data_IF_420374550109
#
_entry.id   IF_420374550109
#
_cell.length_a   1.000
_cell.length_b   1.000
_cell.length_c   1.000
_cell.angle_alpha   90.00
_cell.angle_beta   90.00
_cell.angle_gamma   90.00
#
_symmetry.space_group_name_H-M   'P 1'
#
loop_
_entity.id
_entity.type
_entity.pdbx_description
1 polymer ?
#
# COMPACT_ATOMS: atom_id res chain seq x y z
N UNK A 1 3.23 -53.73 -1.24
CA UNK A 1 3.11 -52.88 -0.63
C UNK A 1 2.01 -52.36 0.14
N UNK A 2 1.71 -51.20 -0.56
CA UNK A 2 0.68 -49.84 -0.12
C UNK A 2 -0.45 -50.18 0.51
N UNK A 3 -1.50 -51.86 0.32
CA UNK A 3 -2.17 -52.63 1.06
C UNK A 3 -1.54 -52.86 2.74
N UNK A 4 -0.33 -53.26 2.75
CA UNK A 4 0.20 -53.44 4.27
C UNK A 4 0.54 -52.07 4.78
N UNK A 5 0.75 -50.88 3.88
CA UNK A 5 0.79 -50.00 4.67
C UNK A 5 -0.55 -49.33 5.21
N UNK A 6 -1.48 -49.06 4.39
CA UNK A 6 -2.91 -48.87 5.22
C UNK A 6 -3.13 -49.54 5.88
N UNK A 7 -3.19 -51.00 6.06
CA UNK A 7 -3.40 -51.75 7.66
C UNK A 7 -2.55 -51.74 8.58
N UNK A 8 -1.23 -50.94 8.54
CA UNK A 8 -0.12 -50.46 9.46
C UNK A 8 -0.93 -49.62 9.97
N UNK A 9 -1.22 -48.22 9.07
CA UNK A 9 -1.71 -47.32 9.13
C UNK A 9 -2.57 -47.10 10.03
N UNK A 10 -3.77 -48.20 9.73
CA UNK A 10 -5.03 -48.23 10.62
C UNK A 10 -4.97 -48.38 11.80
N UNK A 11 -3.90 -49.69 12.24
CA UNK A 11 -3.55 -50.40 13.44
C UNK A 11 -3.34 -49.26 14.08
N UNK A 12 -2.58 -48.05 14.12
CA UNK A 12 -1.62 -47.06 14.73
C UNK A 12 -2.41 -45.26 14.32
N UNK A 13 -4.08 -45.56 14.29
CA UNK A 13 -4.74 -44.48 13.58
C UNK A 13 -4.53 -42.90 15.05
N UNK A 14 -4.10 -43.22 16.42
CA UNK A 14 -4.51 -42.11 17.03
C UNK A 14 -3.35 -41.76 17.36
N UNK A 15 -2.02 -42.50 16.93
CA UNK A 15 -0.79 -42.19 16.47
C UNK A 15 -0.24 -41.57 15.86
N UNK A 16 -1.02 -41.58 14.28
CA UNK A 16 -0.39 -40.91 13.41
C UNK A 16 -1.57 -39.76 13.23
N UNK A 17 -3.03 -39.45 13.18
CA UNK A 17 -3.54 -38.83 13.51
C UNK A 17 -2.58 -37.39 14.33
N UNK A 18 -2.36 -38.01 15.36
CA UNK A 18 -1.59 -36.85 16.73
C UNK A 18 -0.56 -36.52 15.91
N UNK A 19 0.62 -37.04 14.95
CA UNK A 19 1.70 -36.39 14.50
C UNK A 19 0.83 -35.63 13.21
N UNK A 20 -0.10 -36.09 12.10
CA UNK A 20 -0.32 -35.29 11.63
C UNK A 20 -1.20 -33.87 11.74
N UNK A 21 -2.05 -33.98 12.95
CA UNK A 21 -2.21 -32.67 13.66
C UNK A 21 -0.60 -31.85 13.93
N UNK A 22 0.01 -32.18 14.48
CA UNK A 22 1.06 -31.41 15.29
C UNK A 22 1.83 -30.77 13.94
N UNK A 23 1.95 -31.75 12.76
CA UNK A 23 2.77 -31.18 11.24
C UNK A 23 1.83 -30.05 10.87
N UNK A 24 0.19 -30.27 10.85
CA UNK A 24 -0.79 -29.11 10.01
C UNK A 24 -0.45 -28.00 10.86
N UNK A 25 -0.34 -27.91 12.25
CA UNK A 25 -0.48 -26.90 13.52
C UNK A 25 0.81 -25.90 13.05
N UNK A 26 1.77 -27.17 13.28
CA UNK A 26 3.21 -26.19 13.09
C UNK A 26 3.42 -25.62 11.43
N UNK A 27 3.03 -26.05 10.36
CA UNK A 27 2.64 -25.77 8.91
C UNK A 27 2.03 -24.74 8.93
N UNK A 28 1.38 -24.59 9.75
CA UNK A 28 0.41 -23.24 9.54
C UNK A 28 0.96 -22.35 10.77
N UNK A 29 1.60 -22.39 11.46
CA UNK A 29 2.68 -21.76 12.40
C UNK A 29 3.26 -20.82 11.40
N UNK A 30 4.12 -21.54 10.62
CA UNK A 30 5.34 -21.29 9.81
C UNK A 30 4.52 -20.47 8.95
N UNK A 31 3.99 -20.97 8.01
CA UNK A 31 2.98 -20.17 6.53
C UNK A 31 2.45 -19.19 7.16
N UNK A 32 1.75 -18.84 8.72
CA UNK A 32 1.59 -17.13 8.91
C UNK A 32 2.51 -16.75 8.97
N UNK A 33 3.67 -16.86 10.10
CA UNK A 33 5.20 -16.11 9.99
C UNK A 33 5.47 -15.40 8.83
N UNK A 34 6.13 -16.50 8.26
CA UNK A 34 6.80 -16.33 6.66
C UNK A 34 5.74 -15.61 6.10
N UNK A 35 4.46 -15.48 5.61
CA UNK A 35 3.74 -14.83 4.80
C UNK A 35 3.34 -13.25 5.70
N UNK A 36 3.73 -13.14 7.12
CA UNK A 36 3.87 -11.81 7.51
C UNK A 36 5.10 -11.10 7.12
N UNK A 37 6.52 -11.83 6.83
CA UNK A 37 7.91 -11.38 6.39
C UNK A 37 7.56 -10.98 5.13
N UNK A 38 7.15 -11.92 4.09
CA UNK A 38 7.03 -11.39 3.07
C UNK A 38 5.96 -10.35 2.59
N UNK A 39 4.86 -10.05 3.24
CA UNK A 39 4.30 -9.22 3.11
C UNK A 39 4.87 -7.34 3.48
N UNK A 40 5.80 -7.91 4.78
CA UNK A 40 6.30 -6.32 4.81
C UNK A 40 7.92 -6.11 3.67
N UNK A 41 8.21 -7.01 3.10
CA UNK A 41 9.41 -7.04 1.89
C UNK A 41 8.33 -6.61 0.83
N UNK A 42 7.25 -7.18 0.17
CA UNK A 42 6.95 -6.38 -0.64
C UNK A 42 6.16 -5.36 -0.14
N UNK A 43 5.71 -4.94 0.87
CA UNK A 43 5.46 -3.53 0.34
C UNK A 43 6.50 -2.20 0.65
N UNK A 44 8.48 -2.76 1.26
CA UNK A 44 9.51 -2.20 0.96
C UNK A 44 9.68 -1.49 -0.16
N UNK A 45 9.74 -2.97 -1.22
CA UNK A 45 10.44 -3.14 -2.59
C UNK A 45 9.78 -2.45 -3.49
N UNK A 46 8.47 -2.10 -3.23
CA UNK A 46 7.99 -0.39 -4.25
C UNK A 46 8.56 0.66 -3.88
N UNK A 47 8.66 0.71 -2.50
CA UNK A 47 9.47 1.96 -1.81
C UNK A 47 10.74 2.11 -2.31
N UNK A 48 11.89 1.16 -2.13
CA UNK A 48 13.30 1.08 -2.02
C UNK A 48 13.56 1.93 -3.33
N UNK A 49 12.60 1.59 -4.82
CA UNK A 49 12.87 2.30 -5.91
C UNK A 49 12.94 3.80 -5.40
N UNK A 50 11.90 4.22 -5.02
CA UNK A 50 12.19 5.98 -4.84
C UNK A 50 13.09 6.76 -3.53
N UNK A 51 13.74 6.11 -2.81
CA UNK A 51 14.99 5.68 -2.22
C UNK A 51 16.43 5.52 -2.39
N UNK A 52 16.61 5.68 -3.74
CA UNK A 52 18.01 5.12 -4.15
C UNK A 52 19.43 5.38 -3.15
N UNK A 53 20.14 5.17 -3.18
CA UNK A 53 21.39 4.80 -2.98
C UNK A 53 21.77 6.42 -3.24
N UNK A 54 21.63 7.21 -3.91
CA UNK A 54 22.32 8.38 -3.76
C UNK A 54 21.75 9.59 -2.58
N UNK A 55 21.39 11.09 -2.94
CA UNK A 55 21.15 11.83 -2.05
C UNK A 55 19.59 11.81 -2.26
N UNK A 56 18.51 12.72 -1.91
CA UNK A 56 17.18 13.09 -1.35
C UNK A 56 16.64 13.24 -0.15
N UNK A 57 15.67 13.90 -0.52
CA UNK A 57 14.89 14.48 0.33
C UNK A 57 13.39 13.88 0.76
N UNK A 58 12.51 13.18 1.21
CA UNK A 58 11.24 12.75 1.97
C UNK A 58 10.25 14.05 2.80
N UNK A 59 9.90 14.76 2.36
CA UNK A 59 9.25 15.25 2.67
C UNK A 59 7.42 14.71 3.49
N UNK A 60 6.93 15.24 4.31
CA UNK A 60 5.72 14.43 4.16
C UNK A 60 4.31 15.75 5.40
N UNK A 61 4.04 16.29 5.38
CA UNK A 61 2.82 16.55 6.10
C UNK A 61 3.03 18.34 5.34
N UNK A 62 3.10 17.86 4.21
CA UNK A 62 3.27 18.92 2.85
C UNK A 62 1.95 20.11 3.11
N UNK A 63 2.27 20.89 2.93
CA UNK A 63 1.07 22.52 3.38
C UNK A 63 0.95 22.70 1.81
N UNK A 64 -0.51 23.31 1.74
CA UNK A 64 -1.21 23.06 0.51
C UNK A 64 -0.16 24.83 -0.18
N UNK A 65 0.60 25.10 0.39
CA UNK A 65 1.62 25.95 -0.54
C UNK A 65 2.43 25.36 -1.09
N UNK A 66 3.22 24.05 -1.07
CA UNK A 66 4.32 23.83 -1.18
C UNK A 66 4.47 23.53 -2.84
N UNK A 67 5.58 23.32 -3.27
CA UNK A 67 5.88 23.94 -4.82
C UNK A 67 4.93 22.46 -5.29
N UNK A 68 5.07 22.41 -6.59
CA UNK A 68 4.36 21.27 -7.70
C UNK A 68 5.77 20.83 -8.17
N UNK A 69 5.98 19.52 -8.16
CA UNK A 69 6.78 18.66 -8.91
C UNK A 69 7.36 19.26 -10.01
N UNK A 70 6.56 20.67 -10.94
CA UNK A 70 6.80 21.03 -12.07
C UNK A 70 7.93 21.94 -11.69
N UNK A 71 7.67 22.72 -10.56
CA UNK A 71 8.58 23.90 -9.74
C UNK A 71 9.89 23.51 -9.07
N UNK A 72 9.65 22.17 -8.58
CA UNK A 72 10.77 21.69 -8.15
C UNK A 72 12.21 20.96 -9.41
N UNK A 73 11.31 20.47 -10.23
CA UNK A 73 11.88 19.76 -11.14
C UNK A 73 12.80 20.87 -11.90
N UNK A 74 12.54 22.16 -12.12
CA UNK A 74 13.28 23.21 -12.41
C UNK A 74 14.10 23.77 -11.72
N UNK A 75 14.63 23.23 -10.40
CA UNK A 75 16.21 23.14 -9.53
C UNK A 75 16.38 22.47 -10.49
N UNK A 76 17.81 23.00 -10.43
CA UNK A 76 19.28 22.04 -11.63
C UNK A 76 19.22 21.20 -10.75
N UNK A 77 19.50 21.08 -9.21
CA UNK A 77 19.90 20.19 -8.53
C UNK A 77 19.22 18.92 -8.45
N UNK A 78 17.92 19.32 -8.57
CA UNK A 78 16.83 17.77 -8.95
C UNK A 78 16.77 16.94 -10.27
N UNK A 79 16.91 15.64 -9.72
CA UNK A 79 16.90 14.48 -10.95
C UNK A 79 14.68 14.17 -11.00
N UNK A 80 14.67 13.92 -10.05
CA UNK A 80 13.00 13.63 -10.46
C UNK A 80 12.49 14.01 -8.66
N UNK A 81 11.17 14.00 -8.94
CA UNK A 81 10.04 14.31 -7.84
C UNK A 81 9.36 13.33 -8.04
N UNK A 82 8.25 12.71 -7.10
CA UNK A 82 7.22 11.92 -7.16
C UNK A 82 6.62 12.29 -5.77
N UNK A 83 5.04 11.84 -6.31
CA UNK A 83 4.09 12.64 -5.40
C UNK A 83 2.66 11.37 -5.06
N UNK A 84 1.72 11.69 -4.35
CA UNK A 84 0.25 11.48 -4.73
C UNK A 84 0.13 12.65 -4.78
N UNK A 85 -0.98 13.34 -5.22
CA UNK A 85 -1.77 14.17 -5.42
C UNK A 85 -3.05 15.03 -4.96
N UNK A 86 -3.45 15.33 -4.75
CA UNK A 86 -4.84 16.31 -4.27
C UNK A 86 -5.41 16.89 -5.66
N UNK A 87 -6.72 16.99 -6.05
CA UNK A 87 -7.14 17.58 -6.85
C UNK A 87 -7.56 18.75 -6.79
N UNK A 88 -8.13 19.91 -7.41
CA UNK A 88 -9.48 20.50 -7.56
C UNK A 88 -10.77 20.25 -8.43
N UNK A 89 -10.92 18.93 -8.80
CA UNK A 89 -11.79 17.97 -9.10
C UNK A 89 -13.07 17.64 -7.47
N UNK A 90 -14.00 17.81 -8.26
CA UNK A 90 -15.48 18.22 -7.13
C UNK A 90 -15.86 16.40 -7.42
N UNK A 91 -16.62 16.00 -6.71
CA UNK A 91 -17.56 14.71 -7.33
C UNK A 91 -18.92 15.41 -6.58
N UNK A 92 -20.31 15.40 -7.20
CA UNK A 92 -21.21 15.34 -6.20
C UNK A 92 -22.41 14.75 -7.15
N UNK A 93 -22.87 13.94 -6.16
CA UNK A 93 -24.19 12.61 -6.71
C UNK A 93 -24.90 13.61 -7.12
N UNK A 94 -25.69 14.79 -6.80
CA UNK A 94 -26.57 15.67 -7.23
C UNK A 94 -26.46 16.78 -8.04
N UNK A 95 -26.70 16.71 -9.48
CA UNK A 95 -26.48 18.06 -10.77
C UNK A 95 -27.37 19.40 -9.62
N UNK A 96 -27.78 18.93 -8.50
CA UNK A 96 -28.97 20.07 -8.30
C UNK A 96 -27.76 21.31 -6.89
N UNK A 97 -27.52 20.76 -6.24
CA UNK A 97 -27.13 20.93 -5.03
C UNK A 97 -25.30 22.14 -4.76
N UNK A 98 -25.28 22.45 -6.24
CA UNK A 98 -23.85 23.10 -6.35
C UNK A 98 -24.01 24.85 -5.77
N UNK A 99 -24.70 25.10 -5.97
CA UNK A 99 -25.63 26.12 -5.61
C UNK A 99 -25.15 26.59 -3.73
N UNK A 100 -25.07 25.76 -3.13
CA UNK A 100 -25.58 25.90 -1.94
C UNK A 100 -24.51 25.19 -0.90
N UNK A 101 -23.14 25.15 -1.38
CA UNK A 101 -21.66 24.74 -1.20
C UNK A 101 -22.38 23.13 -0.80
N UNK A 102 -20.69 22.53 -1.17
CA UNK A 102 -20.76 20.94 -0.84
C UNK A 102 -21.29 20.15 0.16
N UNK A 103 -22.12 19.52 0.18
CA UNK A 103 -22.69 18.60 1.24
C UNK A 103 -21.73 17.61 1.48
N UNK A 104 -22.33 16.70 2.65
CA UNK A 104 -21.26 16.08 3.51
C UNK A 104 -21.02 14.91 2.61
N UNK A 105 -21.20 14.58 1.68
CA UNK A 105 -21.48 13.14 0.60
C UNK A 105 -20.08 13.41 -0.59
N UNK A 106 -19.04 14.34 0.63
CA UNK A 106 -17.91 14.62 -0.75
C UNK A 106 -16.91 13.61 -0.73
N UNK A 107 -16.56 13.52 -1.77
CA UNK A 107 -15.98 12.32 -2.34
C UNK A 107 -14.57 12.72 -3.02
N UNK A 108 -13.17 12.84 -2.33
CA UNK A 108 -12.09 13.45 -2.88
C UNK A 108 -11.77 12.87 -4.31
N UNK A 109 -11.05 13.86 -4.58
CA UNK A 109 -10.62 13.13 -6.67
C UNK A 109 -8.79 12.99 -6.39
N UNK A 110 -8.48 12.47 -5.85
CA UNK A 110 -6.95 12.00 -5.46
C UNK A 110 -6.43 11.61 -7.19
N UNK A 111 -4.88 12.12 -7.66
CA UNK A 111 -4.26 11.53 -8.88
C UNK A 111 -3.05 10.61 -8.20
N UNK A 112 -2.82 9.99 -8.97
CA UNK A 112 -1.32 9.48 -8.46
C UNK A 112 -0.60 9.33 -9.93
N UNK A 113 0.68 9.67 -9.92
CA UNK A 113 1.43 9.79 -11.22
C UNK A 113 1.56 8.34 -11.47
N UNK A 114 1.71 7.96 -12.79
CA UNK A 114 2.23 6.72 -13.69
C UNK A 114 2.97 5.81 -12.65
N UNK A 115 3.87 6.26 -12.87
CA UNK A 115 5.04 5.46 -11.75
C UNK A 115 4.50 4.68 -10.21
N UNK A 116 3.90 5.48 -9.40
CA UNK A 116 3.56 4.87 -8.20
C UNK A 116 2.14 4.12 -8.60
N UNK A 117 1.40 4.24 -9.61
CA UNK A 117 0.44 3.38 -10.10
C UNK A 117 0.96 1.99 -10.87
N UNK A 118 1.64 1.99 -11.08
CA UNK A 118 2.85 0.87 -11.70
C UNK A 118 3.65 0.08 -10.61
N UNK A 119 4.09 0.84 -9.31
CA UNK A 119 5.23 0.28 -8.46
C UNK A 119 4.09 -0.50 -7.37
N UNK A 120 2.82 -0.45 -6.91
CA UNK A 120 1.81 -1.00 -5.92
C UNK A 120 0.80 -1.49 -6.34
N UNK A 121 -0.04 -2.20 -6.44
CA UNK A 121 -1.02 -2.51 -6.54
C UNK A 121 -2.11 -2.73 -5.02
N UNK A 122 -2.79 -2.46 -4.62
CA UNK A 122 -3.38 -2.72 -3.49
C UNK A 122 -4.14 -3.95 -3.20
N UNK A 123 -5.26 -3.97 -2.15
CA UNK A 123 -5.76 -5.02 -2.48
C UNK A 123 -7.17 -4.78 -3.31
N UNK A 124 -7.84 -4.91 -3.83
CA UNK A 124 -8.96 -4.97 -4.66
C UNK A 124 -10.23 -5.68 -3.86
N UNK A 125 -11.39 -5.20 -3.64
CA UNK A 125 -12.51 -5.65 -3.53
C UNK A 125 -13.38 -6.67 -4.77
N UNK A 126 -12.99 -5.51 -5.78
CA UNK A 126 -13.48 -6.26 -7.21
C UNK A 126 -12.79 -5.23 -8.39
N UNK A 127 -12.87 -5.56 -9.53
CA UNK A 127 -12.54 -5.28 -10.82
C UNK A 127 -10.59 -5.04 -10.87
N UNK A 128 -10.45 -3.88 -11.15
CA UNK A 128 -8.65 -4.15 -11.43
C UNK A 128 -7.83 -2.53 -11.23
N UNK A 129 -6.69 -3.02 -10.89
CA UNK A 129 -5.96 -1.54 -10.52
C UNK A 129 -5.81 -1.02 -12.01
N UNK A 130 -5.47 0.45 -11.40
CA UNK A 130 -5.11 1.07 -12.87
C UNK A 130 -4.14 0.61 -13.78
N UNK A 131 -3.18 0.28 -12.76
CA UNK A 131 -1.86 -0.48 -14.12
C UNK A 131 -2.86 -0.85 -15.01
N UNK A 132 -3.65 -2.03 -15.17
CA UNK A 132 -4.17 -2.36 -15.94
C UNK A 132 -5.60 -2.54 -16.13
N UNK A 133 -5.96 -0.86 -16.38
CA UNK A 133 -6.88 -0.17 -16.53
C UNK A 133 -6.64 0.13 -18.05
N UNK A 134 -7.44 0.16 -19.41
CA UNK A 134 -7.10 1.51 -20.23
C UNK A 134 -8.51 2.35 -20.39
N UNK A 135 -8.50 3.62 -20.99
CA UNK A 135 -9.08 4.22 -21.24
C UNK A 135 -10.09 3.65 -22.24
N UNK A 136 -11.26 4.09 -21.79
CA UNK A 136 -12.68 3.35 -23.00
C UNK A 136 -12.94 4.58 -23.48
N UNK A 137 -13.01 5.19 -24.91
CA UNK A 137 -12.94 6.41 -25.08
C UNK A 137 -12.41 7.64 -24.77
N UNK A 138 -13.84 8.27 -24.25
CA UNK A 138 -13.66 9.50 -23.31
C UNK A 138 -13.68 9.33 -22.11
N UNK A 139 -14.15 8.05 -21.74
CA UNK A 139 -13.90 7.69 -20.01
C UNK A 139 -12.31 7.63 -19.60
N UNK A 140 -12.68 8.07 -18.25
CA UNK A 140 -10.90 8.61 -17.80
C UNK A 140 -11.40 7.17 -16.44
N UNK A 141 -10.77 6.54 -16.76
CA UNK A 141 -10.66 4.91 -15.66
C UNK A 141 -10.30 5.63 -14.23
N UNK A 142 -11.48 5.04 -13.11
CA UNK A 142 -11.10 5.48 -12.17
C UNK A 142 -10.90 4.15 -11.09
N UNK A 143 -10.66 4.38 -9.62
CA UNK A 143 -10.60 3.27 -8.50
C UNK A 143 -11.54 3.88 -8.00
N UNK A 144 -12.01 3.44 -6.79
CA UNK A 144 -12.66 3.71 -5.29
C UNK A 144 -12.48 3.58 -4.13
N UNK A 145 -12.59 3.79 -3.14
CA UNK A 145 -12.34 3.23 -1.77
C UNK A 145 -13.72 2.46 -1.79
N UNK A 146 -13.81 1.33 -1.09
CA UNK A 146 -15.29 0.29 -0.65
C UNK A 146 -16.09 1.26 0.41
N UNK A 147 -15.81 2.20 0.76
CA UNK A 147 -17.12 2.74 1.61
C UNK A 147 -17.43 4.24 0.35
N UNK A 148 -17.58 3.62 -0.97
CA UNK A 148 -17.87 4.67 -1.78
C UNK A 148 -19.35 4.47 -2.46
N UNK A 149 -19.74 3.10 -2.21
CA UNK A 149 -20.38 2.38 -2.23
C UNK A 149 -20.69 2.02 -3.82
N UNK A 150 -19.69 2.77 -4.57
CA UNK A 150 -19.68 2.45 -6.06
C UNK A 150 -19.22 0.91 -6.24
N UNK A 151 -19.64 0.63 -7.71
CA UNK A 151 -19.20 -0.34 -8.02
C UNK A 151 -18.18 -0.42 -9.16
N UNK A 152 -17.69 -1.65 -9.44
CA UNK A 152 -17.04 -1.50 -10.93
C UNK A 152 -18.12 -1.69 -12.27
N UNK A 153 -17.76 -1.14 -13.19
CA UNK A 153 -18.65 -0.53 -14.27
C UNK A 153 -19.43 0.65 -13.78
N UNK A 154 -19.67 1.36 -13.00
CA UNK A 154 -20.28 2.58 -12.50
C UNK A 154 -19.96 3.76 -13.36
N UNK A 155 -20.72 4.76 -13.93
CA UNK A 155 -20.03 6.43 -14.42
C UNK A 155 -20.54 7.44 -13.69
N UNK A 156 -19.27 7.85 -13.15
CA UNK A 156 -19.25 8.89 -12.72
C UNK A 156 -19.02 9.94 -13.10
N UNK A 157 -19.74 11.20 -12.49
CA UNK A 157 -19.29 12.54 -12.81
C UNK A 157 -18.59 13.26 -12.26
N UNK A 158 -17.19 13.64 -12.85
CA UNK A 158 -16.46 14.48 -11.74
C UNK A 158 -16.56 15.93 -12.56
N UNK A 159 -16.51 16.88 -11.37
CA UNK A 159 -16.31 18.49 -12.05
C UNK A 159 -15.36 19.25 -11.56
N UNK A 160 -14.84 20.18 -12.51
CA UNK A 160 -13.73 21.20 -12.26
C UNK A 160 -14.60 22.78 -12.13
N UNK A 161 -13.90 23.90 -11.24
CA UNK A 161 -14.52 25.18 -11.97
C UNK A 161 -13.51 25.69 -12.62
N UNK A 162 -14.19 25.98 -13.78
CA UNK A 162 -13.60 27.26 -14.58
C UNK A 162 -13.51 28.24 -15.00
N UNK A 163 -13.02 29.00 -14.81
CA UNK A 163 -13.19 30.74 -14.35
C UNK A 163 -13.63 31.56 -15.90
N UNK A 164 -15.20 31.77 -16.06
CA UNK A 164 -15.29 32.36 -17.39
C UNK A 164 -15.67 33.73 -17.61
N UNK A 165 -15.54 34.51 -16.22
CA UNK A 165 -15.26 35.95 -16.24
C UNK A 165 -14.73 36.85 -15.26
N UNK A 166 -15.31 37.70 -14.97
CA UNK A 166 -15.24 38.63 -13.78
C UNK A 166 -16.89 39.32 -13.15
N UNK A 167 -17.31 39.06 -12.11
CA UNK A 167 -18.67 39.43 -11.42
C UNK A 167 -18.62 40.91 -11.68
N UNK A 168 -19.63 41.68 -11.62
CA UNK A 168 -19.75 43.05 -11.43
C UNK A 168 -19.85 43.50 -10.10
N UNK A 169 -19.66 44.12 -9.23
CA UNK A 169 -20.09 44.72 -8.31
C UNK A 169 -21.20 45.25 -8.02
N UNK A 170 -22.08 45.30 -8.56
CA UNK A 170 -23.60 44.75 -8.79
C UNK A 170 -24.04 44.14 -8.69
N UNK A 171 -23.37 42.80 -8.67
CA UNK A 171 -23.87 41.28 -9.00
C UNK A 171 -24.47 41.16 -7.44
N UNK A 172 -25.44 40.20 -7.13
CA UNK A 172 -25.68 39.96 -5.56
C UNK A 172 -24.94 38.55 -5.28
N UNK A 173 -24.44 38.41 -5.77
CA UNK A 173 -23.13 36.93 -5.23
C UNK A 173 -21.99 37.22 -5.41
N UNK A 174 -21.46 38.67 -5.52
CA UNK A 174 -20.40 39.98 -5.31
C UNK A 174 -19.12 38.93 -4.52
N UNK A 175 -18.39 38.29 -4.64
CA UNK A 175 -17.57 38.33 -3.46
C UNK A 175 -16.16 39.61 -3.89
N UNK A 176 -15.85 40.48 -3.21
CA UNK A 176 -14.54 40.90 -3.01
C UNK A 176 -12.96 40.43 -2.89
N UNK A 177 -13.46 38.65 -2.34
CA UNK A 177 -12.28 37.70 -1.78
C UNK A 177 -12.33 37.36 -3.18
N UNK A 178 -12.73 36.93 -4.18
CA UNK A 178 -13.35 35.80 -5.39
C UNK A 178 -13.83 36.70 -6.37
N UNK A 179 -13.55 37.90 -7.15
CA UNK A 179 -14.67 38.28 -8.30
C UNK A 179 -14.90 37.63 -9.43
N UNK A 180 -15.15 36.40 -9.27
CA UNK A 180 -14.55 36.13 -10.69
C UNK A 180 -15.96 34.75 -11.01
N UNK A 181 -16.72 34.75 -12.07
CA UNK A 181 -17.71 33.83 -12.34
C UNK A 181 -17.07 32.43 -12.91
N UNK A 182 -17.50 31.64 -12.13
CA UNK A 182 -17.24 30.16 -12.28
C UNK A 182 -18.52 29.33 -13.20
N UNK A 183 -18.26 28.66 -14.15
CA UNK A 183 -18.84 27.67 -14.55
C UNK A 183 -18.01 25.99 -14.37
N UNK A 184 -19.11 24.95 -13.70
CA UNK A 184 -18.72 23.87 -13.52
C UNK A 184 -18.33 23.06 -15.23
N UNK A 185 -17.42 22.75 -15.37
CA UNK A 185 -17.18 21.50 -16.40
C UNK A 185 -17.19 20.13 -15.72
N UNK A 186 -18.17 19.33 -16.61
CA UNK A 186 -18.23 18.12 -16.54
C UNK A 186 -17.31 16.76 -16.99
N UNK A 187 -16.49 15.90 -16.25
CA UNK A 187 -15.75 15.05 -17.01
C UNK A 187 -16.23 13.68 -16.46
N UNK A 188 -16.93 12.22 -17.15
CA UNK A 188 -17.05 11.25 -17.01
C UNK A 188 -16.06 10.07 -16.50
N UNK A 189 -15.85 9.26 -15.57
CA UNK A 189 -15.16 8.69 -15.36
C UNK A 189 -15.85 7.15 -14.59
N UNK A 190 -14.94 6.20 -15.36
CA UNK A 190 -15.64 4.73 -15.48
C UNK A 190 -14.63 4.33 -14.10
N UNK A 191 -16.18 3.91 -12.98
CA UNK A 191 -15.01 2.77 -12.19
C UNK A 191 -14.69 1.38 -12.54
N UNK A 192 -12.99 1.21 -12.73
CA UNK A 192 -12.49 -0.03 -12.89
C UNK A 192 -12.14 -1.18 -12.04
N UNK A 193 -12.44 -0.24 -10.59
CA UNK A 193 -12.07 -1.25 -9.38
C UNK A 193 -12.11 -0.50 -8.46
N UNK A 194 -12.65 -1.62 -7.28
CA UNK A 194 -12.67 -0.60 -5.66
C UNK A 194 -11.81 -1.67 -5.04
N UNK A 195 -11.23 -0.51 -4.17
CA UNK A 195 -10.28 -1.17 -3.24
C UNK A 195 -10.77 -1.66 -2.00
N UNK A 196 -10.48 -2.32 -1.07
CA UNK A 196 -10.98 -2.95 -0.04
C UNK A 196 -10.53 -2.87 1.31
N UNK A 197 -11.57 -2.59 1.97
CA UNK A 197 -11.00 -1.90 3.32
C UNK A 197 -9.97 -2.88 4.18
N UNK A 198 -9.49 -2.05 4.81
CA UNK A 198 -7.85 -2.87 5.05
C UNK A 198 -6.63 -2.42 4.61
N UNK A 199 -7.13 -2.17 3.02
CA UNK A 199 -5.61 -1.87 2.01
C UNK A 199 -5.47 -0.70 2.21
N UNK A 200 -3.80 -1.05 1.88
CA UNK A 200 -2.83 -0.06 2.01
C UNK A 200 -2.91 0.62 0.63
N UNK A 201 -2.77 1.88 0.18
CA UNK A 201 -2.47 2.81 -0.87
C UNK A 201 -1.14 3.29 -0.72
N UNK A 202 -0.77 3.29 -1.65
CA UNK A 202 1.00 3.93 -1.65
C UNK A 202 0.73 5.30 -2.24
N UNK A 203 1.66 6.46 -1.65
CA UNK A 203 1.51 7.58 -2.03
C UNK A 203 0.36 8.42 -1.57
N UNK A 204 0.31 8.09 -0.65
CA UNK A 204 -0.51 9.25 0.41
C UNK A 204 -0.28 8.83 2.03
N UNK A 205 -0.34 9.96 2.76
CA UNK A 205 -0.14 9.80 4.15
C UNK A 205 -0.90 9.37 4.59
N UNK A 206 -0.83 8.35 5.99
CA UNK A 206 -2.01 8.23 6.94
C UNK A 206 -2.66 9.56 7.53
N UNK A 207 -2.14 10.59 7.88
CA UNK A 207 -3.04 11.49 7.86
C UNK A 207 -4.16 12.16 6.97
N UNK A 208 -3.45 12.14 5.29
CA UNK A 208 -4.38 12.57 4.67
C UNK A 208 -5.72 11.85 4.70
N UNK A 209 -6.02 10.69 5.27
CA UNK A 209 -6.92 9.73 5.54
C UNK A 209 -7.71 9.71 6.62
N UNK A 210 -7.34 11.00 7.62
CA UNK A 210 -8.33 11.13 8.74
C UNK A 210 -7.48 10.10 9.86
N UNK A 211 -6.59 9.04 9.79
CA UNK A 211 -6.19 8.21 10.55
C UNK A 211 -5.03 9.37 11.05
N UNK A 212 -5.53 9.92 12.66
CA UNK A 212 -4.27 10.58 13.60
C UNK A 212 -3.00 9.61 13.79
N UNK A 213 -2.28 9.31 12.83
CA UNK A 213 -1.00 8.94 13.05
C UNK A 213 -0.42 10.29 13.25
N UNK A 214 0.27 10.39 14.82
CA UNK A 214 1.18 11.43 14.73
C UNK A 214 2.43 10.96 14.27
N UNK A 215 3.07 12.42 13.46
CA UNK A 215 4.15 11.82 12.85
C UNK A 215 5.20 11.42 13.69
N UNK A 216 5.99 10.37 12.96
CA UNK A 216 6.99 9.55 13.52
C UNK A 216 8.35 10.81 13.92
N UNK A 217 8.72 10.52 14.97
CA UNK A 217 10.10 11.39 14.78
C UNK A 217 11.45 11.49 13.45
N UNK A 218 11.42 9.24 13.60
CA UNK A 218 11.92 8.41 12.59
C UNK A 218 11.08 8.01 11.72
N UNK A 219 10.89 8.59 10.51
CA UNK A 219 9.80 7.77 9.58
C UNK A 219 10.66 6.65 9.02
N UNK A 220 9.64 5.52 8.37
CA UNK A 220 10.32 4.35 7.83
C UNK A 220 9.19 3.87 6.67
N UNK A 221 9.64 3.29 5.58
CA UNK A 221 8.97 2.66 4.38
C UNK A 221 7.51 2.98 4.53
N UNK A 222 6.65 2.38 6.00
CA UNK A 222 4.95 2.57 6.21
C UNK A 222 4.59 3.87 6.05
N UNK A 223 5.13 4.95 6.29
CA UNK A 223 5.07 6.38 6.24
C UNK A 223 4.58 7.02 5.07
N UNK A 224 4.54 6.13 4.13
CA UNK A 224 3.94 6.55 2.54
C UNK A 224 3.35 5.48 2.48
N UNK A 225 2.18 4.45 3.10
CA UNK A 225 1.29 4.10 2.56
C UNK A 225 -0.03 5.00 4.04
N UNK A 226 -0.87 4.70 3.10
CA UNK A 226 -2.73 5.16 3.96
C UNK A 226 -3.30 4.04 3.81
N UNK A 227 -3.82 3.81 4.98
CA UNK A 227 -4.60 2.64 5.51
C UNK A 227 -6.54 3.20 4.62
N UNK A 228 -6.94 2.28 4.07
CA UNK A 228 -7.87 2.18 3.25
C UNK A 228 -8.74 1.97 5.01
N UNK A 229 -9.60 2.79 4.95
CA UNK A 229 -10.62 2.47 6.29
C UNK A 229 -12.08 2.72 5.80
N UNK A 230 -13.06 2.17 6.54
CA UNK A 230 -14.21 2.00 6.15
C UNK A 230 -14.97 3.24 6.75
N UNK A 231 -14.15 4.18 7.80
CA UNK A 231 -14.35 5.14 8.21
C UNK A 231 -14.09 5.81 7.87
N UNK A 232 -12.93 6.16 6.93
CA UNK A 232 -12.04 7.43 6.44
C UNK A 232 -12.78 8.00 5.34
N UNK A 233 -12.22 8.80 5.18
CA UNK A 233 -12.39 9.53 4.16
C UNK A 233 -12.81 8.51 2.59
N UNK A 234 -13.55 8.99 1.32
CA UNK A 234 -13.93 8.34 0.26
C UNK A 234 -12.59 8.65 -0.47
N UNK A 235 -12.15 8.10 -1.48
CA UNK A 235 -11.64 8.49 -2.58
C UNK A 235 -12.00 8.01 -3.89
N UNK A 236 -11.67 8.76 -4.71
CA UNK A 236 -11.75 8.54 -6.14
C UNK A 236 -10.16 8.80 -6.60
N UNK A 237 -9.79 8.20 -7.05
CA UNK A 237 -8.51 7.87 -7.79
C UNK A 237 -8.18 7.58 -9.05
N UNK A 238 -7.52 8.82 -9.92
CA UNK A 238 -7.26 8.98 -11.28
C UNK A 238 -5.76 8.93 -11.81
N UNK A 239 -5.61 8.38 -13.21
CA UNK A 239 -4.04 8.46 -13.22
C UNK A 239 -3.98 10.09 -14.20
N UNK A 240 -2.77 10.47 -12.94
CA UNK A 240 -2.33 12.33 -13.51
C UNK A 240 -1.95 12.22 -14.96
N UNK A 241 -2.01 11.49 -15.99
CA UNK A 241 -1.88 11.48 -17.50
C UNK A 241 -3.39 11.87 -17.91
N UNK A 242 -4.17 11.22 -17.58
CA UNK A 242 -5.61 11.23 -17.73
C UNK A 242 -6.41 12.82 -17.04
N UNK A 243 -5.58 13.91 -16.58
CA UNK A 243 -5.76 15.05 -16.21
C UNK A 243 -4.92 15.92 -17.00
N UNK A 244 -4.12 15.46 -18.45
CA UNK A 244 -3.38 16.89 -18.89
C UNK A 244 -4.08 17.90 -19.62
N UNK A 245 -5.60 16.79 -20.22
CA UNK A 245 -6.43 17.81 -21.64
C UNK A 245 -7.57 18.66 -20.15
N UNK A 246 -7.63 18.15 -18.99
CA UNK A 246 -8.38 18.94 -17.46
C UNK A 246 -7.98 20.22 -17.28
N UNK A 247 -8.56 21.49 -17.42
CA UNK A 247 -8.42 22.31 -16.76
C UNK A 247 -8.83 22.06 -14.77
N UNK A 248 -7.87 21.38 -14.71
CA UNK A 248 -7.80 21.27 -12.99
C UNK A 248 -6.44 21.51 -12.71
N UNK A 249 -6.48 22.05 -11.08
CA UNK A 249 -5.55 22.17 -10.10
C UNK A 249 -4.79 20.98 -9.84
N UNK A 250 -3.64 20.53 -9.49
CA UNK A 250 -3.44 19.49 -9.07
C UNK A 250 -2.23 19.77 -7.49
N UNK A 251 -2.39 19.16 -6.32
CA UNK A 251 -1.87 19.69 -5.22
C UNK A 251 -0.69 18.69 -4.84
N UNK A 252 0.53 18.49 -4.40
CA UNK A 252 1.34 17.44 -4.00
C UNK A 252 0.44 17.34 -2.67
N UNK A 253 0.03 16.15 -2.19
CA UNK A 253 -0.94 15.72 -1.13
C UNK A 253 0.02 14.40 0.01
N UNK A 254 0.51 14.59 0.78
CA UNK A 254 0.60 14.18 2.64
C UNK A 254 2.24 13.89 2.14
N UNK A 255 3.02 13.49 0.89
CA UNK A 255 4.06 12.46 0.45
C UNK A 255 4.77 13.36 -0.22
N UNK A 256 6.02 13.98 -0.68
CA UNK A 256 6.78 14.11 -1.88
C UNK A 256 8.39 13.76 -1.52
N UNK A 257 8.44 12.95 -2.85
CA UNK A 257 9.88 12.39 -2.91
C UNK A 257 10.60 13.31 -3.62
N UNK A 258 11.87 13.98 -3.47
CA UNK A 258 12.81 14.53 -4.59
C UNK A 258 14.02 14.02 -4.11
N UNK A 259 14.47 13.51 -5.38
CA UNK A 259 15.58 12.57 -5.83
C UNK A 259 16.72 14.03 -6.36
N UNK A 260 17.87 13.62 -5.83
CA UNK A 260 18.72 14.51 -6.50
C UNK A 260 19.72 14.20 -6.91
N UNK A 261 20.61 15.17 -7.79
CA UNK A 261 21.59 14.16 -8.65
C UNK A 261 22.74 14.03 -7.97
N UNK A 262 23.57 13.11 -8.26
CA UNK A 262 24.55 12.97 -7.54
C UNK A 262 25.70 13.60 -7.64
N UNK A 263 26.37 14.39 -8.18
CA UNK A 263 27.07 15.46 -8.29
C UNK A 263 26.96 16.52 -7.22
N UNK A 264 25.61 16.78 -6.34
CA UNK A 264 24.98 17.84 -5.63
C UNK A 264 26.10 17.84 -4.41
N UNK A 265 26.68 18.91 -3.90
CA UNK A 265 27.43 19.36 -3.05
C UNK A 265 26.71 19.20 -1.85
N UNK A 266 27.24 18.95 -0.54
CA UNK A 266 26.48 19.02 0.93
C UNK A 266 26.09 20.35 1.54
N UNK A 267 26.49 21.39 1.03
CA UNK A 267 26.22 22.81 1.18
C UNK A 267 25.16 22.88 0.69
N UNK A 268 25.27 22.03 -0.95
CA UNK A 268 23.96 22.49 -1.45
C UNK A 268 22.31 21.77 -1.37
N UNK A 269 23.03 20.37 -0.98
CA UNK A 269 21.89 19.56 -0.01
C UNK A 269 20.83 20.21 1.65
N UNK A 270 21.91 20.70 1.97
CA UNK A 270 21.44 21.38 3.10
C UNK A 270 20.53 22.51 3.04
N UNK A 271 20.92 23.44 1.99
CA UNK A 271 20.22 24.95 1.12
C UNK A 271 18.85 24.19 1.04
N UNK A 272 18.88 23.13 0.15
CA UNK A 272 17.54 22.57 -0.82
C UNK A 272 16.89 21.90 0.63
N UNK A 273 17.29 21.27 1.45
CA UNK A 273 16.58 21.15 2.64
C UNK A 273 16.03 21.94 3.61
N UNK A 274 16.52 22.62 4.03
CA UNK A 274 16.09 23.87 4.71
C UNK A 274 15.16 24.55 3.95
N UNK A 275 15.25 25.01 2.37
CA UNK A 275 14.45 25.23 1.62
C UNK A 275 12.68 24.83 1.74
N UNK A 276 13.09 23.09 1.51
CA UNK A 276 12.00 22.03 1.64
C UNK A 276 10.97 22.14 2.93
N UNK A 277 11.84 22.58 4.23
CA UNK A 277 11.19 22.93 5.62
C UNK A 277 10.32 24.09 5.49
N UNK A 278 10.30 24.79 4.66
CA UNK A 278 8.61 25.74 4.80
C UNK A 278 7.50 25.00 4.78
N UNK A 279 7.41 24.11 3.79
CA UNK A 279 6.86 23.11 3.40
C UNK A 279 5.97 22.11 3.81
N UNK A 280 7.51 21.88 4.86
CA UNK A 280 6.61 20.48 5.58
C UNK A 280 7.80 19.63 6.39
N UNK A 281 7.89 18.60 7.24
CA UNK A 281 8.89 18.20 7.77
C UNK A 281 9.71 17.31 6.91
N UNK A 282 11.18 17.35 6.66
CA UNK A 282 12.21 16.97 5.93
C UNK A 282 12.63 15.89 6.57
N UNK A 283 13.07 14.41 5.79
CA UNK A 283 13.93 13.97 6.03
C UNK A 283 15.03 13.80 5.52
N UNK A 284 16.04 13.06 5.16
CA UNK A 284 16.87 12.61 4.07
C UNK A 284 16.72 11.36 4.29
N UNK A 285 17.14 10.72 2.36
CA UNK A 285 17.04 9.36 1.99
C UNK A 285 17.78 8.51 3.22
N UNK A 286 18.56 8.66 3.70
CA UNK A 286 19.55 7.76 4.49
C UNK A 286 19.23 7.14 5.66
N UNK A 287 18.27 8.15 6.36
CA UNK A 287 17.73 7.69 7.16
C UNK A 287 16.57 7.71 7.27
N UNK A 288 15.90 7.68 6.18
CA UNK A 288 14.70 6.74 5.94
C UNK A 288 15.23 5.72 5.76
N UNK A 289 16.03 4.88 4.99
CA UNK A 289 16.49 3.62 4.58
C UNK A 289 16.70 2.87 5.82
N UNK A 290 17.35 4.05 6.82
CA UNK A 290 18.51 2.98 7.63
C UNK A 290 17.23 2.71 8.70
N UNK A 291 15.91 3.51 8.77
CA UNK A 291 15.04 3.60 9.83
C UNK A 291 13.93 2.18 9.43
N UNK A 292 14.12 2.59 7.84
CA UNK A 292 12.90 1.05 7.07
C UNK A 292 14.02 -0.18 7.41
N UNK A 293 15.28 -0.09 7.30
CA UNK A 293 16.03 -1.48 7.46
C UNK A 293 15.57 -1.97 8.86
N UNK A 294 15.97 -1.06 9.76
CA UNK A 294 16.19 -1.22 11.64
C UNK A 294 14.82 -1.63 11.73
N UNK A 295 13.98 -1.50 10.81
CA UNK A 295 12.28 -1.99 10.99
C UNK A 295 12.40 -3.29 11.13
N UNK A 296 12.37 -3.54 9.44
CA UNK A 296 12.32 -4.53 8.91
C UNK A 296 13.29 -5.89 9.99
N UNK A 297 14.82 -5.49 10.27
CA UNK A 297 15.58 -6.42 10.75
C UNK A 297 15.03 -6.87 11.92
N UNK A 298 14.41 -6.05 12.63
CA UNK A 298 13.57 -5.73 13.75
C UNK A 298 12.71 -7.51 13.84
N UNK A 299 11.94 -7.24 12.90
CA UNK A 299 10.88 -8.10 12.45
C UNK A 299 11.19 -9.80 12.53
N UNK A 300 12.46 -9.51 11.30
CA UNK A 300 13.64 -10.87 11.13
C UNK A 300 14.06 -11.33 12.10
N UNK A 301 14.93 -10.60 13.45
CA UNK A 301 15.22 -11.00 14.76
C UNK A 301 13.89 -11.37 15.54
N UNK A 302 12.93 -11.55 15.55
CA UNK A 302 11.98 -11.85 16.72
C UNK A 302 11.47 -13.07 15.82
N UNK A 303 10.88 -13.09 14.50
CA UNK A 303 10.54 -14.12 13.81
C UNK A 303 11.31 -15.58 13.44
N UNK A 304 12.89 -15.19 13.57
CA UNK A 304 13.58 -15.99 13.13
C UNK A 304 13.95 -17.16 14.10
N UNK A 305 14.03 -16.89 16.04
CA UNK A 305 13.97 -18.12 16.46
C UNK A 305 12.83 -18.64 16.83
N UNK A 306 11.65 -17.97 16.77
CA UNK A 306 10.34 -18.75 16.90
C UNK A 306 10.23 -19.64 15.63
N UNK A 307 11.01 -19.40 14.51
CA UNK A 307 10.38 -20.49 13.35
C UNK A 307 11.37 -21.63 13.94
N UNK A 308 12.52 -21.11 13.81
CA UNK A 308 13.55 -22.59 14.32
C UNK A 308 13.48 -23.30 15.42
N UNK A 309 12.66 -22.35 16.52
CA UNK A 309 12.19 -23.10 17.72
C UNK A 309 10.58 -24.23 17.09
N UNK A 310 9.98 -24.32 16.47
CA UNK A 310 8.79 -24.77 15.89
C UNK A 310 9.51 -26.07 15.40
N UNK A 311 10.34 -25.60 14.33
CA UNK A 311 11.12 -26.62 13.59
C UNK A 311 11.66 -28.14 14.60
N UNK A 312 12.33 -27.23 15.59
CA UNK A 312 12.87 -28.36 16.01
C UNK A 312 11.79 -29.13 17.03
N UNK A 313 10.61 -28.49 17.52
CA UNK A 313 9.80 -29.05 18.35
C UNK A 313 8.91 -30.19 17.45
N UNK A 314 8.69 -29.45 15.85
CA UNK A 314 8.21 -30.56 14.94
C UNK A 314 9.61 -32.40 14.65
N UNK A 315 10.63 -31.89 15.00
CA UNK A 315 11.88 -32.63 14.47
C UNK A 315 11.62 -33.66 15.86
N UNK A 316 11.89 -33.42 16.74
CA UNK A 316 11.52 -33.71 18.18
C UNK A 316 10.11 -34.19 18.39
N UNK A 317 9.03 -34.38 18.02
CA UNK A 317 8.38 -34.69 18.20
C UNK A 317 7.77 -35.91 17.24
N UNK A 318 8.27 -35.87 16.06
CA UNK A 318 8.61 -37.32 14.82
C UNK A 318 9.27 -37.74 15.29
N UNK A 319 10.28 -37.32 16.08
CA UNK A 319 11.49 -38.58 16.41
C UNK A 319 10.71 -39.74 17.64
N UNK A 320 10.40 -38.87 18.44
CA UNK A 320 9.78 -39.28 19.73
C UNK A 320 8.74 -40.22 19.62
N UNK A 321 7.89 -40.19 18.35
CA UNK A 321 6.53 -40.89 18.50
C UNK A 321 7.28 -41.68 17.45
N UNK A 322 8.08 -41.95 16.57
CA UNK A 322 8.36 -42.98 15.71
C UNK A 322 9.34 -44.00 16.82
N UNK A 323 10.12 -43.38 17.64
CA UNK A 323 10.36 -44.44 18.52
C UNK A 323 9.64 -45.39 19.43
N UNK A 324 8.55 -44.26 19.57
CA UNK A 324 7.67 -45.55 20.96
C UNK A 324 6.77 -46.11 19.64
N UNK A 325 6.74 -46.09 18.24
CA UNK A 325 6.01 -46.67 17.48
C UNK A 325 7.48 -47.83 17.04
N UNK A 326 8.24 -47.85 17.08
CA UNK A 326 9.44 -48.87 16.89
C UNK A 326 9.46 -49.59 18.71
N UNK A 327 9.30 -49.18 19.76
CA UNK A 327 9.48 -49.45 20.95
C UNK A 327 8.27 -50.85 21.21
N UNK A 328 7.01 -50.13 20.18
CA UNK A 328 5.70 -51.01 20.85
C UNK A 328 6.41 -52.36 19.84
N UNK A 329 6.97 -52.49 18.33
CA UNK A 329 7.16 -52.99 17.60
C UNK A 329 7.92 -54.21 17.55
N UNK A 330 8.80 -54.10 18.86
CA UNK A 330 10.54 -54.90 19.09
C UNK A 330 9.63 -56.47 18.97
N UNK A 331 9.11 -56.46 19.96
CA UNK A 331 8.50 -57.54 20.07
C UNK A 331 8.15 -58.85 18.65
N UNK A 332 7.66 -57.72 17.11
CA UNK A 332 7.08 -58.14 16.35
C UNK A 332 8.53 -58.87 15.46
N UNK A 333 9.47 -57.43 15.64
CA UNK A 333 10.57 -57.89 14.59
C UNK A 333 11.49 -58.92 15.51
N UNK A 334 11.55 -58.83 16.62
CA UNK A 334 11.92 -60.07 17.25
C UNK A 334 11.72 -61.51 16.59
N UNK A 335 10.16 -61.62 16.71
CA UNK A 335 9.48 -63.39 15.61
C UNK A 335 9.64 -63.08 14.35
N UNK A 336 9.95 -61.95 13.98
CA UNK A 336 9.97 -62.36 12.09
C UNK A 336 11.76 -62.42 12.06
N UNK A 337 12.87 -61.63 13.11
CA UNK A 337 13.90 -62.39 13.13
C UNK A 337 14.17 -63.83 13.40
N UNK A 338 13.59 -63.58 14.18
CA UNK A 338 13.56 -66.02 14.67
C UNK A 338 13.08 -66.64 13.29
N UNK A 339 12.20 -66.07 12.64
CA UNK A 339 11.51 -66.74 11.19
C UNK A 339 12.10 -66.80 10.33
N UNK A 340 13.50 -65.95 10.00
CA UNK A 340 14.60 -65.75 9.13
C UNK A 340 14.43 -64.53 8.66
N UNK A 341 13.64 -63.65 8.44
CA UNK A 341 13.57 -62.55 8.19
C UNK A 341 15.23 -61.47 8.14
N UNK A 342 16.02 -61.36 7.36
CA UNK A 342 17.22 -60.35 7.24
C UNK A 342 16.85 -58.72 7.44
N UNK A 343 17.72 -58.43 8.39
CA UNK A 343 17.75 -57.03 8.28
C UNK A 343 17.60 -56.20 7.05
N UNK A 344 18.15 -56.53 5.72
CA UNK A 344 17.82 -55.63 4.64
C UNK A 344 17.09 -56.20 3.23
N UNK A 345 15.73 -56.50 4.21
CA UNK A 345 14.27 -57.14 3.81
C UNK A 345 13.48 -56.38 3.60
#
# INVERSE_FOLDING_TARGET
MIKYGLKEFARNIYSNIFIAVQLAIAFIIMTAAVSSVLSRIEMYTPVKKYFPDGKGLYICNIYDTAPLDSELKNIDDVESVTSGYDTSLYYSPSSKDLSNGLGDDRMSVNALSEDMIKSFTPQMSSGKWLSNASANGDLIPAVVTENSNYKTGDIVTIMHKEKVGEMSPDDEDFDYADPYKYEYVKNKVEIVGVIADGSQLLGFSSAYLGTEDSIKEKPDFRDLYANVNKHGNMMLIVPTDCLKDINCKIYPCGNQIVTLKDNVSNERFKELELYLRDYGRVFDFENFRENSLVYINGQLIKLVPMLICVIVLVIVSSVSASAVNIKKRLGDYGIYYLCGAKWNA
#
